data_IF_062626785480
#
_entry.id   IF_062626785480
#
_cell.length_a   1.000
_cell.length_b   1.000
_cell.length_c   1.000
_cell.angle_alpha   90.00
_cell.angle_beta   90.00
_cell.angle_gamma   90.00
#
_symmetry.space_group_name_H-M   'P 1'
#
loop_
_entity.id
_entity.type
_entity.pdbx_description
1 polymer ?
#
# COMPACT_ATOMS: atom_id res chain seq x y z
N UNK A 1 1.31 -15.00 -18.72
CA UNK A 1 2.42 -13.92 -18.75
C UNK A 1 2.99 -14.13 -17.11
N UNK A 2 4.33 -14.89 -17.18
CA UNK A 2 5.08 -14.56 -16.10
C UNK A 2 5.05 -13.56 -15.60
N UNK A 3 4.94 -13.38 -14.58
CA UNK A 3 4.88 -12.30 -13.85
C UNK A 3 6.98 -12.11 -13.11
N UNK A 4 7.61 -11.31 -13.52
CA UNK A 4 9.13 -11.29 -12.99
C UNK A 4 8.86 -9.92 -12.31
N UNK A 5 9.82 -10.38 -10.76
CA UNK A 5 9.81 -8.96 -10.29
C UNK A 5 10.48 -8.35 -10.90
N UNK A 6 10.12 -7.28 -10.58
CA UNK A 6 11.30 -5.80 -10.87
C UNK A 6 12.40 -5.73 -10.49
N UNK A 7 13.41 -5.85 -11.27
CA UNK A 7 15.10 -6.11 -11.22
C UNK A 7 15.96 -5.03 -10.99
N UNK A 8 14.44 -3.74 -11.06
CA UNK A 8 15.67 -1.85 -11.38
C UNK A 8 16.01 -1.56 -9.91
N UNK A 9 16.53 -2.05 -8.99
CA UNK A 9 17.88 -1.48 -8.38
C UNK A 9 18.39 -1.65 -8.72
N UNK A 10 19.54 -2.76 -9.53
CA UNK A 10 20.34 -2.84 -10.03
C UNK A 10 20.66 -2.58 -10.98
N UNK A 11 19.93 -1.98 -12.35
CA UNK A 11 20.37 -1.36 -13.55
C UNK A 11 20.36 0.43 -12.57
N UNK A 12 19.96 0.87 -11.91
CA UNK A 12 20.02 2.47 -11.35
C UNK A 12 21.33 2.27 -11.10
N UNK A 13 22.02 1.86 -9.86
CA UNK A 13 23.04 1.64 -9.38
C UNK A 13 24.04 1.86 -10.62
N UNK A 14 24.30 0.80 -11.23
CA UNK A 14 25.01 0.48 -12.92
C UNK A 14 25.31 1.95 -13.55
N UNK A 15 24.23 2.10 -13.73
CA UNK A 15 24.27 3.72 -14.69
C UNK A 15 24.99 4.74 -14.06
N UNK A 16 24.28 5.09 -12.20
CA UNK A 16 25.11 5.90 -11.87
C UNK A 16 26.41 5.73 -11.61
N UNK A 17 27.14 4.16 -11.79
CA UNK A 17 28.35 3.99 -11.55
C UNK A 17 29.06 3.92 -12.72
N UNK A 18 28.24 3.88 -13.84
CA UNK A 18 28.88 3.96 -15.18
C UNK A 18 28.83 5.27 -15.88
N UNK A 19 27.78 6.26 -15.26
CA UNK A 19 27.94 7.92 -15.17
C UNK A 19 29.25 8.45 -14.73
N UNK A 20 29.33 7.94 -12.90
CA UNK A 20 30.79 8.36 -12.27
C UNK A 20 32.01 8.21 -12.84
N UNK A 21 31.93 6.83 -13.32
CA UNK A 21 33.37 6.35 -13.51
C UNK A 21 33.34 6.89 -15.20
N UNK A 22 32.46 6.99 -16.05
CA UNK A 22 32.77 8.03 -17.36
C UNK A 22 33.34 9.24 -17.31
N UNK A 23 32.54 9.91 -16.36
CA UNK A 23 33.20 11.59 -15.81
C UNK A 23 34.40 11.29 -15.28
N UNK A 24 34.54 10.27 -14.43
CA UNK A 24 36.55 10.60 -13.72
C UNK A 24 37.53 10.12 -14.80
N UNK A 25 37.05 9.33 -15.86
CA UNK A 25 37.80 8.81 -16.49
C UNK A 25 37.71 9.47 -17.62
N UNK A 26 36.83 10.23 -17.97
CA UNK A 26 36.94 11.10 -19.49
C UNK A 26 37.47 12.56 -19.42
N UNK A 27 37.17 13.41 -18.04
CA UNK A 27 37.81 15.05 -17.85
C UNK A 27 39.10 14.75 -17.53
N UNK A 28 40.35 13.73 -17.85
CA UNK A 28 41.69 13.85 -17.63
C UNK A 28 42.32 14.32 -16.33
N UNK A 29 41.58 15.03 -15.37
CA UNK A 29 41.69 15.49 -14.35
C UNK A 29 42.72 14.29 -13.21
N UNK A 30 42.26 12.63 -13.73
CA UNK A 30 43.48 11.71 -13.00
C UNK A 30 44.56 11.69 -13.63
N UNK A 31 45.44 12.89 -14.45
CA UNK A 31 46.75 12.74 -15.24
C UNK A 31 47.28 13.25 -13.68
N UNK A 32 47.27 14.20 -13.17
CA UNK A 32 48.11 14.37 -11.75
C UNK A 32 48.43 14.10 -10.75
N UNK A 33 47.21 13.06 -10.61
CA UNK A 33 47.47 12.25 -9.13
C UNK A 33 48.44 10.77 -9.62
N UNK A 34 49.28 10.82 -8.54
CA UNK A 34 50.31 9.81 -8.49
C UNK A 34 49.81 8.13 -8.72
N UNK A 35 50.21 7.61 -9.47
CA UNK A 35 49.64 6.25 -9.64
C UNK A 35 49.31 5.02 -8.18
N UNK A 36 50.38 5.39 -7.20
CA UNK A 36 49.78 5.38 -5.75
C UNK A 36 48.81 5.24 -5.07
N UNK A 37 48.18 6.58 -5.34
CA UNK A 37 47.21 7.00 -5.13
C UNK A 37 46.00 6.86 -5.93
N UNK A 38 45.62 6.60 -7.20
CA UNK A 38 44.81 6.04 -7.87
C UNK A 38 44.48 4.29 -7.21
N UNK A 39 45.17 3.84 -6.69
CA UNK A 39 45.28 2.20 -7.12
C UNK A 39 44.62 2.23 -5.10
N UNK A 40 44.84 3.70 -4.47
CA UNK A 40 44.36 3.51 -2.72
C UNK A 40 42.79 3.66 -3.19
N UNK A 41 42.57 4.97 -4.18
CA UNK A 41 41.75 5.72 -4.44
C UNK A 41 40.34 4.15 -4.94
N UNK A 42 40.72 3.75 -6.24
CA UNK A 42 39.88 2.50 -6.68
C UNK A 42 39.76 1.17 -5.19
N UNK A 43 40.55 0.99 -4.50
CA UNK A 43 40.12 0.09 -3.29
C UNK A 43 39.48 0.10 -2.66
N UNK A 44 39.20 1.70 -2.35
CA UNK A 44 38.50 2.45 -1.09
C UNK A 44 37.03 2.34 -1.62
N UNK A 45 36.96 2.49 -3.36
CA UNK A 45 35.51 2.83 -4.23
C UNK A 45 35.35 1.13 -4.24
N UNK A 46 36.08 0.25 -4.48
CA UNK A 46 35.48 -1.31 -4.43
C UNK A 46 35.48 -1.89 -3.47
N UNK A 47 35.97 -1.22 -2.02
CA UNK A 47 35.55 -1.85 -0.57
C UNK A 47 34.58 -1.13 0.01
N UNK A 48 33.96 0.21 -0.62
CA UNK A 48 32.62 0.87 -0.62
C UNK A 48 31.33 0.03 -1.28
N UNK A 49 31.53 0.04 -2.38
CA UNK A 49 30.65 -1.28 -2.77
C UNK A 49 30.34 -2.49 -2.53
N UNK A 50 31.49 -3.06 -2.00
CA UNK A 50 31.35 -4.64 -1.32
C UNK A 50 30.31 -4.44 -0.34
N UNK A 51 31.17 -3.40 1.06
CA UNK A 51 30.46 -2.98 1.95
C UNK A 51 28.57 -2.52 1.53
N UNK A 52 28.73 -2.00 1.01
CA UNK A 52 27.39 -1.23 0.54
C UNK A 52 26.96 -2.78 -0.44
N UNK A 53 26.41 -4.07 -1.00
CA UNK A 53 26.35 -4.87 -1.19
C UNK A 53 26.30 -5.89 -0.16
N UNK A 54 27.06 -6.09 1.11
CA UNK A 54 26.97 -6.95 2.14
C UNK A 54 25.70 -6.58 3.19
N UNK A 55 25.39 -5.10 2.52
CA UNK A 55 24.29 -4.66 3.50
C UNK A 55 23.05 -5.39 2.96
N UNK A 56 22.69 -5.34 1.95
CA UNK A 56 21.83 -5.67 0.58
C UNK A 56 21.27 -7.35 0.81
N UNK A 57 22.52 -8.24 0.89
CA UNK A 57 21.69 -10.01 1.53
C UNK A 57 21.88 -10.03 2.27
N UNK A 58 20.70 -10.00 2.98
CA UNK A 58 19.77 -10.75 3.68
C UNK A 58 18.48 -11.05 2.77
N UNK A 59 18.39 -12.28 2.25
CA UNK A 59 17.58 -12.58 1.61
C UNK A 59 16.62 -13.10 3.43
N UNK A 60 15.87 -12.26 3.35
CA UNK A 60 14.57 -12.64 4.51
C UNK A 60 13.28 -13.28 3.94
N UNK A 61 13.70 -14.42 4.36
CA UNK A 61 12.44 -15.43 4.06
C UNK A 61 11.25 -15.04 4.57
N UNK A 62 10.25 -15.36 4.12
CA UNK A 62 8.60 -15.00 4.27
C UNK A 62 8.85 -14.93 5.75
N UNK A 63 7.70 -13.11 5.79
CA UNK A 63 7.25 -12.62 7.10
C UNK A 63 6.29 -13.52 7.37
N UNK A 64 6.74 -13.99 8.85
CA UNK A 64 6.21 -14.53 9.64
C UNK A 64 4.75 -13.91 10.44
N UNK A 65 4.07 -14.59 10.61
CA UNK A 65 2.33 -13.93 11.68
C UNK A 65 3.19 -13.89 13.08
N UNK A 66 3.25 -12.60 14.14
CA UNK A 66 3.92 -13.09 15.12
C UNK A 66 3.24 -14.31 16.67
N UNK A 67 4.31 -14.85 16.50
CA UNK A 67 4.03 -16.32 17.52
C UNK A 67 3.39 -15.29 18.93
N UNK A 68 2.50 -16.26 18.90
CA UNK A 68 1.39 -15.88 20.32
C UNK A 68 0.55 -14.86 20.12
N UNK A 69 0.46 -14.46 19.21
CA UNK A 69 -1.03 -13.75 18.71
C UNK A 69 -2.39 -14.00 19.16
N UNK A 70 -3.05 -13.70 20.05
CA UNK A 70 -4.16 -14.10 20.54
C UNK A 70 -5.13 -12.83 20.74
N UNK A 71 -6.46 -13.05 20.83
CA UNK A 71 -7.32 -12.37 21.17
C UNK A 71 -7.52 -12.49 22.94
N UNK A 72 -7.65 -10.91 23.43
CA UNK A 72 -7.19 -10.48 24.81
C UNK A 72 -8.83 -9.88 25.26
N UNK A 73 -9.98 -10.32 25.84
CA UNK A 73 -10.88 -10.04 26.03
C UNK A 73 -10.90 -8.67 27.13
N UNK A 74 -11.16 -7.70 26.85
CA UNK A 74 -11.05 -6.17 27.62
C UNK A 74 -12.51 -5.85 27.85
N UNK A 75 -13.67 -6.22 27.26
CA UNK A 75 -14.92 -5.96 27.73
C UNK A 75 -16.18 -6.91 27.13
N UNK A 76 -17.28 -7.03 26.75
CA UNK A 76 -18.68 -7.92 25.85
C UNK A 76 -18.09 -6.97 24.71
N UNK A 77 -17.53 -6.05 24.22
CA UNK A 77 -17.20 -5.46 23.47
C UNK A 77 -16.21 -5.02 22.59
N UNK A 78 -15.18 -5.47 23.53
CA UNK A 78 -13.67 -4.91 23.04
C UNK A 78 -13.01 -6.44 23.17
N UNK A 79 -12.18 -6.59 22.08
CA UNK A 79 -11.21 -7.78 22.53
C UNK A 79 -10.23 -6.86 22.09
N UNK A 80 -8.65 -7.32 22.79
CA UNK A 80 -7.31 -6.92 21.48
C UNK A 80 -6.36 -8.11 21.38
N UNK A 81 -5.72 -7.68 20.02
CA UNK A 81 -4.90 -8.22 19.36
C UNK A 81 -3.96 -7.51 19.06
N UNK A 82 -3.07 -7.91 19.69
CA UNK A 82 -1.58 -7.13 19.22
C UNK A 82 -1.49 -5.75 19.46
N UNK A 83 -1.65 -4.86 19.00
CA UNK A 83 -1.57 -3.35 18.77
C UNK A 83 -3.06 -2.98 18.25
N UNK A 84 -4.37 -3.51 17.94
CA UNK A 84 -5.56 -3.27 17.25
C UNK A 84 -6.53 -3.85 18.37
N UNK A 85 -7.27 -3.29 18.28
CA UNK A 85 -8.91 -3.92 18.77
C UNK A 85 -9.55 -4.11 18.25
N UNK A 86 -10.74 -4.56 18.53
CA UNK A 86 -11.86 -4.81 17.72
C UNK A 86 -13.18 -5.84 18.34
N UNK A 87 -14.75 -5.15 17.85
CA UNK A 87 -15.98 -5.32 18.36
C UNK A 87 -16.23 -6.46 17.85
N UNK A 88 -16.38 -7.51 18.27
CA UNK A 88 -16.97 -9.08 17.98
C UNK A 88 -18.59 -9.16 17.42
N UNK A 89 -19.41 -8.14 17.80
CA UNK A 89 -20.52 -7.55 17.26
C UNK A 89 -20.66 -6.85 16.61
N UNK A 90 -20.12 -5.63 16.64
CA UNK A 90 -20.27 -4.79 15.26
C UNK A 90 -19.31 -5.01 13.96
N UNK A 91 -18.30 -6.09 14.58
CA UNK A 91 -17.43 -6.79 13.38
C UNK A 91 -16.61 -5.30 13.06
N UNK A 92 -16.20 -4.23 13.76
CA UNK A 92 -15.59 -3.34 13.55
C UNK A 92 -14.13 -3.73 14.25
N UNK A 93 -13.15 -2.95 13.56
CA UNK A 93 -11.77 -3.13 13.89
C UNK A 93 -11.22 -1.63 13.98
N UNK A 94 -10.48 -1.39 14.95
CA UNK A 94 -9.81 -0.36 15.05
C UNK A 94 -8.31 -0.48 15.70
N UNK A 95 -7.46 0.60 15.43
CA UNK A 95 -6.09 0.61 15.43
C UNK A 95 -5.14 1.89 14.84
N UNK A 96 -4.25 2.43 16.28
CA UNK A 96 -3.45 3.56 16.09
C UNK A 96 -3.18 3.56 14.97
N UNK A 97 -2.92 4.96 14.19
CA UNK A 97 -1.97 5.10 13.03
C UNK A 97 -1.34 6.55 13.09
N UNK A 98 -0.60 7.10 12.42
CA UNK A 98 -0.16 8.39 12.42
C UNK A 98 -0.18 9.06 10.78
N UNK A 99 -0.26 10.20 10.80
CA UNK A 99 -0.12 10.94 9.36
C UNK A 99 0.80 11.12 9.07
N UNK A 100 1.76 10.15 8.06
CA UNK A 100 2.92 10.00 7.51
C UNK A 100 3.30 11.47 6.42
N UNK A 101 2.10 11.51 5.72
CA UNK A 101 2.50 12.69 4.44
C UNK A 101 1.19 13.35 4.11
N UNK A 102 1.15 14.16 3.41
CA UNK A 102 -0.05 15.52 3.19
C UNK A 102 0.17 15.84 1.84
N UNK A 103 0.95 15.63 1.25
CA UNK A 103 1.47 16.69 -0.29
C UNK A 103 1.94 16.01 -1.07
N UNK A 104 2.15 14.53 -1.64
CA UNK A 104 2.99 13.96 -2.78
C UNK A 104 1.78 13.06 -2.97
N UNK A 105 1.91 12.45 -4.22
CA UNK A 105 0.88 11.39 -5.11
C UNK A 105 1.47 10.49 -4.36
N UNK A 106 -0.09 9.27 -3.73
CA UNK A 106 0.05 8.38 -3.11
C UNK A 106 -0.66 7.13 -3.94
N UNK A 107 0.39 5.64 -3.38
CA UNK A 107 -0.53 5.00 -3.54
C UNK A 107 -1.15 3.89 -2.57
N UNK A 108 -1.20 4.67 -1.50
CA UNK A 108 -1.44 3.96 0.10
C UNK A 108 -2.16 5.02 0.64
N UNK A 109 -3.39 4.77 1.11
CA UNK A 109 -3.99 5.42 2.32
C UNK A 109 -3.62 5.03 3.48
N UNK A 110 -3.16 3.61 3.73
CA UNK A 110 -2.14 3.28 4.82
C UNK A 110 -1.60 2.10 5.05
N UNK A 111 -0.21 2.41 5.30
CA UNK A 111 0.88 1.28 5.14
C UNK A 111 1.71 0.72 6.66
N UNK A 112 2.46 -0.30 6.50
CA UNK A 112 2.77 -0.87 7.47
C UNK A 112 4.37 0.53 7.73
N UNK A 113 4.78 0.90 8.72
CA UNK A 113 6.05 1.70 9.09
C UNK A 113 6.75 1.15 8.60
N UNK A 114 7.02 -0.43 9.08
CA UNK A 114 8.48 -0.91 8.74
C UNK A 114 8.71 -1.20 7.65
N UNK A 115 7.41 -1.95 6.78
CA UNK A 115 7.81 -2.16 5.17
C UNK A 115 7.16 -1.42 4.01
N UNK A 116 6.22 -1.12 4.46
CA UNK A 116 5.32 -0.20 3.53
C UNK A 116 6.37 1.05 3.28
N UNK A 117 5.54 1.70 1.55
CA UNK A 117 6.31 2.28 0.67
C UNK A 117 5.49 4.05 1.74
N UNK A 118 6.40 4.16 2.63
CA UNK A 118 5.84 5.39 3.62
C UNK A 118 5.75 6.76 2.35
N UNK A 119 6.78 6.97 1.55
CA UNK A 119 7.01 8.24 0.55
C UNK A 119 5.41 7.90 -0.15
N UNK A 120 4.78 7.54 -0.13
CA UNK A 120 3.29 7.34 -1.04
C UNK A 120 2.13 6.75 -0.13
N UNK A 121 2.57 6.59 1.00
CA UNK A 121 1.41 6.58 1.69
C UNK A 121 0.81 7.51 2.79
N UNK A 122 -0.47 7.94 3.02
CA UNK A 122 -1.02 8.99 3.69
C UNK A 122 -0.54 8.94 4.95
N UNK A 123 -1.36 7.31 5.83
CA UNK A 123 -1.06 7.30 7.04
C UNK A 123 -0.17 6.21 7.06
N UNK A 124 0.76 6.38 8.49
CA UNK A 124 1.39 4.69 8.60
C UNK A 124 1.02 4.67 10.45
N UNK A 125 1.04 3.13 10.04
CA UNK A 125 0.85 1.98 11.56
C UNK A 125 1.94 1.47 11.99
N UNK A 126 2.06 0.78 13.40
CA UNK A 126 3.29 -0.02 13.50
C UNK A 126 2.05 -1.47 13.89
N UNK A 127 1.01 -1.50 13.42
CA UNK A 127 -0.06 -2.93 12.97
C UNK A 127 0.84 -3.23 11.86
N UNK A 128 0.88 -4.67 12.26
CA UNK A 128 1.35 -5.56 10.87
C UNK A 128 -0.19 -5.84 10.32
N UNK A 129 0.02 -5.99 8.52
CA UNK A 129 -0.90 -6.31 8.16
C UNK A 129 -1.58 -8.20 8.44
N UNK A 130 -0.44 -8.69 9.17
CA UNK A 130 -1.21 -9.97 9.87
C UNK A 130 -2.08 -9.91 10.89
N UNK A 131 -1.83 -8.99 11.58
CA UNK A 131 -3.07 -8.62 13.21
C UNK A 131 -4.22 -8.22 12.36
N UNK A 132 -4.23 -7.65 11.42
CA UNK A 132 -5.53 -7.28 10.70
C UNK A 132 -6.00 -7.82 10.00
N UNK A 133 -5.36 -9.06 9.44
CA UNK A 133 -6.32 -10.08 8.56
C UNK A 133 -6.16 -11.11 9.49
N UNK A 134 -5.81 -11.48 10.71
CA UNK A 134 -6.04 -11.86 11.52
C UNK A 134 -7.66 -11.61 12.32
N UNK A 135 -7.49 -10.65 12.56
CA UNK A 135 -8.96 -9.99 13.05
C UNK A 135 -10.22 -10.36 12.49
N UNK A 136 -9.48 -9.99 10.83
CA UNK A 136 -10.58 -10.06 9.76
C UNK A 136 -11.48 -11.52 9.74
N UNK A 137 -10.10 -12.04 10.21
CA UNK A 137 -11.07 -13.82 9.69
C UNK A 137 -11.58 -13.89 11.05
N UNK A 138 -11.40 -13.62 12.29
CA UNK A 138 -11.49 -14.23 13.74
C UNK A 138 -12.89 -12.94 13.55
N UNK A 139 -13.28 -12.16 12.86
CA UNK A 139 -14.80 -11.48 12.58
C UNK A 139 -15.65 -12.05 11.32
N UNK A 140 -14.98 -13.22 10.82
CA UNK A 140 -15.93 -13.14 9.53
C UNK A 140 -15.83 -12.67 8.34
N UNK A 141 -15.05 -11.51 8.38
CA UNK A 141 -14.80 -11.01 6.93
C UNK A 141 -14.62 -11.74 5.69
N UNK A 142 -15.26 -11.46 5.00
CA UNK A 142 -15.49 -12.47 3.24
C UNK A 142 -14.54 -11.43 2.58
N UNK A 143 -13.39 -11.75 2.27
CA UNK A 143 -12.64 -11.13 1.13
C UNK A 143 -13.78 -11.29 -0.27
N UNK A 144 -13.27 -10.00 -1.45
CA UNK A 144 -13.93 -9.89 -2.49
C UNK A 144 -12.97 -10.65 -3.38
N UNK A 145 -13.78 -11.18 -4.16
CA UNK A 145 -13.06 -12.10 -5.14
C UNK A 145 -12.71 -11.55 -6.36
N UNK A 146 -13.22 -9.98 -6.89
CA UNK A 146 -13.24 -9.21 -7.61
C UNK A 146 -11.97 -9.20 -8.18
N UNK A 147 -11.51 -8.81 -9.64
CA UNK A 147 -10.48 -9.02 -10.26
C UNK A 147 -9.72 -7.68 -9.70
N UNK A 148 -8.31 -7.38 -9.54
CA UNK A 148 -7.88 -6.49 -9.24
C UNK A 148 -6.95 -5.74 -10.84
N UNK A 149 -6.64 -6.36 -11.53
CA UNK A 149 -6.20 -6.29 -12.56
C UNK A 149 -7.16 -6.07 -13.84
N UNK A 150 -7.18 -5.52 -14.91
CA UNK A 150 -7.68 -5.53 -16.35
C UNK A 150 -6.73 -7.08 -17.20
N UNK A 151 -7.13 -7.88 -17.50
CA UNK A 151 -6.28 -8.79 -18.70
C UNK A 151 -5.98 -7.77 -19.64
N UNK A 152 -5.43 -7.68 -20.94
CA UNK A 152 -5.07 -7.14 -22.01
C UNK A 152 -4.48 -8.34 -23.00
N UNK A 153 -5.13 -8.53 -24.21
CA UNK A 153 -4.83 -8.91 -25.52
C UNK A 153 -3.25 -8.72 -25.82
N UNK A 154 -2.61 -9.45 -27.08
CA UNK A 154 -1.26 -9.06 -27.25
C UNK A 154 -1.53 -7.44 -28.06
N UNK A 155 -2.42 -6.98 -28.26
CA UNK A 155 -2.76 -5.83 -29.07
C UNK A 155 -2.68 -4.52 -28.19
N UNK A 156 -2.48 -5.35 -26.39
CA UNK A 156 -2.90 -4.14 -25.82
C UNK A 156 -4.37 -3.44 -25.55
N UNK A 157 -5.39 -4.64 -26.11
CA UNK A 157 -6.49 -4.52 -25.77
C UNK A 157 -6.68 -4.87 -24.38
N UNK A 158 -8.11 -4.09 -23.44
CA UNK A 158 -8.37 -4.76 -22.52
C UNK A 158 -9.67 -5.78 -22.80
N UNK A 159 -9.09 -7.29 -22.24
CA UNK A 159 -10.21 -8.28 -22.13
C UNK A 159 -10.89 -8.50 -20.80
N UNK A 160 -12.29 -8.78 -21.10
CA UNK A 160 -12.95 -9.25 -19.68
C UNK A 160 -13.50 -8.02 -19.09
N UNK A 161 -13.97 -8.47 -17.53
CA UNK A 161 -15.09 -7.67 -17.40
C UNK A 161 -14.35 -7.73 -15.67
N UNK A 162 -14.42 -6.58 -15.29
CA UNK A 162 -13.79 -6.42 -13.67
C UNK A 162 -15.13 -6.53 -13.44
N UNK A 163 -15.41 -7.61 -12.63
CA UNK A 163 -16.97 -8.34 -12.39
C UNK A 163 -16.40 -8.07 -10.37
N UNK A 164 -17.50 -6.96 -10.38
CA UNK A 164 -17.70 -6.54 -8.85
C UNK A 164 -18.92 -7.59 -8.44
N UNK A 165 -18.14 -8.31 -6.96
CA UNK A 165 -19.29 -9.45 -6.39
C UNK A 165 -20.39 -8.83 -5.23
N UNK A 166 -19.91 -7.68 -5.30
CA UNK A 166 -20.67 -7.01 -3.99
C UNK A 166 -20.14 -7.67 -2.92
N UNK A 167 -19.19 -8.07 -2.55
CA UNK A 167 -18.47 -8.30 -1.28
C UNK A 167 -17.30 -7.70 -1.08
N UNK A 168 -16.98 -7.85 0.59
CA UNK A 168 -15.96 -7.55 1.00
C UNK A 168 -15.78 -5.84 1.02
N UNK A 169 -17.20 -4.95 0.91
CA UNK A 169 -17.43 -3.88 1.17
C UNK A 169 -17.02 -3.25 1.89
N UNK A 170 -16.63 -1.84 2.76
CA UNK A 170 -16.03 -1.43 3.94
C UNK A 170 -16.11 -0.09 3.66
N UNK A 171 -16.41 0.71 5.05
CA UNK A 171 -15.92 2.23 5.37
C UNK A 171 -14.43 1.80 6.27
N UNK A 172 -13.60 3.12 5.27
CA UNK A 172 -12.50 3.06 6.30
C UNK A 172 -12.48 4.54 7.10
N UNK A 173 -12.73 4.79 8.55
CA UNK A 173 -12.91 6.24 9.06
C UNK A 173 -11.91 6.23 9.76
N UNK A 174 -11.13 7.59 9.93
CA UNK A 174 -10.63 7.66 10.96
C UNK A 174 -10.72 8.59 11.92
N UNK A 175 -10.70 8.94 13.30
CA UNK A 175 -11.09 9.29 14.41
C UNK A 175 -9.68 10.25 14.81
N UNK A 176 -9.63 11.45 15.20
CA UNK A 176 -8.48 12.18 16.03
C UNK A 176 -9.05 13.38 16.07
N UNK A 177 -8.48 14.21 16.99
CA UNK A 177 -8.76 15.61 17.43
C UNK A 177 -8.97 16.74 16.65
N UNK A 178 -9.57 17.45 15.97
CA UNK A 178 -10.00 18.69 15.40
C UNK A 178 -9.12 19.97 15.99
N UNK A 179 -8.84 21.03 15.51
CA UNK A 179 -8.36 22.35 15.49
C UNK A 179 -8.87 22.77 17.09
N UNK A 180 -10.26 22.35 17.07
CA UNK A 180 -10.68 23.26 18.50
C UNK A 180 -10.77 22.12 19.52
N UNK A 181 -9.86 21.03 19.20
CA UNK A 181 -9.65 20.24 20.28
C UNK A 181 -10.78 18.76 20.41
N UNK A 182 -12.15 19.36 19.27
CA UNK A 182 -12.97 18.29 19.61
C UNK A 182 -12.74 16.74 18.58
N UNK A 183 -13.48 16.35 19.12
CA UNK A 183 -13.31 14.50 18.52
C UNK A 183 -13.98 14.62 16.96
N UNK A 184 -13.29 14.19 15.86
CA UNK A 184 -14.15 14.10 14.47
C UNK A 184 -13.54 12.95 13.88
N UNK A 185 -15.10 12.18 13.34
CA UNK A 185 -14.90 11.20 13.21
C UNK A 185 -15.49 11.55 11.48
N UNK A 186 -14.34 10.71 10.42
CA UNK A 186 -14.67 11.27 8.56
C UNK A 186 -14.31 9.68 7.81
N UNK A 187 -14.70 9.92 6.67
CA UNK A 187 -14.13 8.94 5.71
C UNK A 187 -13.13 9.21 5.50
N UNK A 188 -11.84 8.19 5.83
CA UNK A 188 -10.55 8.69 4.83
C UNK A 188 -10.67 9.12 3.26
N UNK A 189 -11.27 8.45 2.88
CA UNK A 189 -11.80 9.32 1.28
C UNK A 189 -12.01 10.05 1.01
N UNK A 190 -11.96 11.03 2.12
CA UNK A 190 -12.51 12.39 2.09
C UNK A 190 -11.21 13.12 1.91
N UNK A 191 -10.15 12.22 2.57
CA UNK A 191 -9.06 13.22 2.41
C UNK A 191 -7.90 12.89 1.18
N UNK A 192 -8.64 12.06 0.27
CA UNK A 192 -7.59 11.84 -1.03
C UNK A 192 -8.82 11.83 -2.43
N UNK A 193 -7.97 12.84 -3.16
CA UNK A 193 -8.78 13.37 -4.24
C UNK A 193 -8.12 12.63 -5.83
N UNK A 194 -8.74 12.03 -6.62
CA UNK A 194 -8.68 12.51 -8.50
C UNK A 194 -8.10 13.54 -9.01
N UNK A 195 -6.63 13.96 -9.08
CA UNK A 195 -6.01 15.00 -9.57
C UNK A 195 -6.73 15.70 -10.61
N UNK A 196 -7.00 14.80 -11.76
CA UNK A 196 -7.58 15.06 -12.92
C UNK A 196 -9.37 15.37 -12.33
N UNK A 197 -10.23 14.41 -12.41
CA UNK A 197 -11.49 14.63 -11.49
C UNK A 197 -11.97 15.62 -10.69
N UNK A 198 -11.38 15.94 -9.71
CA UNK A 198 -11.15 16.55 -8.28
C UNK A 198 -12.26 16.06 -7.71
N UNK A 199 -12.76 14.62 -7.83
CA UNK A 199 -13.44 13.64 -6.95
C UNK A 199 -12.66 12.92 -6.11
N UNK A 200 -13.01 13.30 -4.60
CA UNK A 200 -12.60 12.12 -3.68
C UNK A 200 -12.74 11.19 -3.85
N UNK A 201 -12.26 10.22 -3.21
CA UNK A 201 -12.57 8.63 -2.88
C UNK A 201 -13.95 8.35 -2.29
N UNK A 202 -14.12 9.15 -1.86
CA UNK A 202 -15.55 9.28 -1.18
C UNK A 202 -15.70 7.83 0.24
N UNK A 203 -16.84 7.73 0.47
CA UNK A 203 -17.52 7.32 1.79
C UNK A 203 -17.84 5.81 1.27
N UNK A 204 -17.83 4.43 1.94
CA UNK A 204 -18.22 3.23 1.54
C UNK A 204 -17.61 2.81 -0.33
N UNK A 205 -16.28 3.24 -0.10
CA UNK A 205 -15.55 3.13 -1.53
C UNK A 205 -14.52 2.24 -1.45
N UNK A 206 -14.17 0.98 -0.20
CA UNK A 206 -13.45 0.76 0.02
C UNK A 206 -13.83 -0.68 -0.17
N UNK A 207 -13.11 -1.59 -0.46
CA UNK A 207 -13.33 -2.92 -0.38
C UNK A 207 -12.27 -4.02 0.24
N UNK A 208 -12.27 -4.66 0.79
CA UNK A 208 -11.73 -6.00 1.34
C UNK A 208 -11.20 -6.78 0.33
N UNK A 209 -9.89 -7.02 -0.25
CA UNK A 209 -9.43 -8.17 -0.92
C UNK A 209 -8.92 -9.33 -0.28
N UNK A 210 -7.95 -8.86 1.03
CA UNK A 210 -7.60 -10.47 1.63
C UNK A 210 -6.18 -10.16 1.19
N UNK A 211 -5.71 -10.01 -0.05
CA UNK A 211 -3.99 -9.86 -0.55
C UNK A 211 -4.11 -11.10 -0.82
N UNK A 212 -2.52 -11.50 -1.15
CA UNK A 212 -2.08 -12.81 -2.10
C UNK A 212 -1.36 -13.37 -1.13
N UNK A 213 -1.69 -14.81 -1.07
CA UNK A 213 0.46 -15.51 -0.75
C UNK A 213 0.33 -16.30 -2.44
N UNK A 214 1.67 -15.90 -2.11
CA UNK A 214 2.70 -16.28 -3.55
C UNK A 214 4.16 -17.19 -3.12
N UNK A 215 3.91 -18.21 -3.41
CA UNK A 215 5.15 -18.90 -3.07
C UNK A 215 5.84 -18.94 -1.76
N UNK A 216 4.41 -18.90 -0.54
CA UNK A 216 4.52 -18.92 0.76
C UNK A 216 4.81 -17.26 1.30
N UNK A 217 4.66 -16.12 0.76
CA UNK A 217 4.68 -15.18 1.13
C UNK A 217 3.24 -14.55 1.19
N UNK A 218 2.95 -13.57 1.49
CA UNK A 218 1.71 -13.06 2.55
C UNK A 218 2.18 -11.79 1.77
N UNK A 219 1.56 -11.33 0.51
CA UNK A 219 2.53 -10.00 0.00
C UNK A 219 1.99 -8.91 1.08
N UNK A 220 0.42 -8.61 1.95
CA UNK A 220 0.47 -7.81 2.41
C UNK A 220 1.53 -7.15 3.49
N UNK A 221 2.47 -8.73 3.97
CA UNK A 221 3.18 -8.51 5.08
C UNK A 221 4.77 -8.28 4.62
N UNK A 222 5.08 -8.47 3.34
CA UNK A 222 6.12 -8.44 2.59
C UNK A 222 6.11 -6.90 2.24
N UNK A 223 5.08 -6.56 1.41
CA UNK A 223 5.41 -5.18 1.12
C UNK A 223 4.58 -3.78 1.96
N UNK A 224 3.72 -4.10 2.84
CA UNK A 224 3.38 -3.65 4.25
C UNK A 224 2.08 -2.79 3.80
N UNK A 225 1.42 -3.26 2.87
CA UNK A 225 0.58 -2.57 2.14
C UNK A 225 -0.73 -3.45 2.83
N UNK A 226 -1.81 -2.14 3.49
CA UNK A 226 -3.18 -1.85 4.20
C UNK A 226 -4.24 -1.56 3.47
N UNK A 227 -4.04 -0.63 3.11
CA UNK A 227 -5.55 0.03 2.30
C UNK A 227 -4.67 0.72 1.08
N UNK A 228 -4.89 0.26 -0.44
CA UNK A 228 -4.27 0.94 -1.74
C UNK A 228 -5.36 1.74 -2.23
N UNK A 229 -5.13 2.83 -2.49
CA UNK A 229 -5.56 3.98 -3.35
C UNK A 229 -5.69 3.63 -4.70
N UNK A 230 -4.45 3.50 -5.19
CA UNK A 230 -4.10 2.47 -6.34
C UNK A 230 -4.45 1.28 -6.73
N UNK A 231 -5.30 0.33 -7.57
CA UNK A 231 -5.08 -1.02 -7.20
C UNK A 231 -4.20 -1.94 -6.96
N UNK A 232 -3.59 -2.64 -5.81
CA UNK A 232 -2.84 -2.97 -6.36
C UNK A 232 -3.06 -5.14 -4.98
N UNK A 233 -2.74 -5.89 -5.63
CA UNK A 233 -3.56 -7.32 -5.24
C UNK A 233 -2.84 -7.53 -3.91
N UNK A 234 -1.35 -7.02 -3.58
CA UNK A 234 -0.78 -7.32 -2.53
C UNK A 234 -1.32 -6.49 -1.14
N UNK A 235 -2.62 -5.41 -1.32
CA UNK A 235 -3.45 -5.02 -0.64
C UNK A 235 -4.34 -5.56 0.19
N UNK A 236 -4.65 -5.42 1.18
CA UNK A 236 -5.54 -6.11 1.97
C UNK A 236 -6.58 -5.60 1.54
N UNK A 237 -6.86 -4.05 1.59
CA UNK A 237 -8.39 -3.51 0.83
C UNK A 237 -7.95 -2.87 -0.23
N UNK A 238 -8.62 -2.39 -1.20
CA UNK A 238 -8.40 -1.60 -2.30
C UNK A 238 -9.53 -0.95 -2.87
N UNK A 239 -9.33 0.30 -3.30
CA UNK A 239 -10.62 0.75 -4.01
C UNK A 239 -10.40 0.85 -5.51
N UNK A 240 -12.44 0.81 -6.30
CA UNK A 240 -12.16 0.53 -7.30
C UNK A 240 -12.93 1.73 -7.92
N UNK A 241 -12.60 2.68 -7.19
CA UNK A 241 -13.16 4.61 -8.31
C UNK A 241 -12.56 4.03 -8.92
N UNK A 242 -13.20 5.00 -10.95
CA UNK A 242 -12.71 5.46 -11.93
C UNK A 242 -11.66 6.04 -11.79
N UNK A 243 -10.04 5.62 -12.32
CA UNK A 243 -8.90 6.29 -12.38
C UNK A 243 -8.09 5.24 -10.80
N UNK A 244 -8.51 4.50 -10.19
CA UNK A 244 -7.79 3.54 -9.09
C UNK A 244 -6.78 2.46 -9.60
N UNK A 245 -6.49 2.06 -11.11
CA UNK A 245 -6.20 1.65 -12.11
C UNK A 245 -4.54 2.33 -12.94
N UNK A 246 -4.68 3.81 -12.32
CA UNK A 246 -3.61 4.49 -12.40
C UNK A 246 -2.81 5.34 -11.44
N UNK A 247 -1.67 5.08 -10.91
CA UNK A 247 -0.92 5.25 -10.13
C UNK A 247 0.00 6.70 -9.80
N UNK A 248 -0.50 7.91 -11.20
CA UNK A 248 -0.32 8.83 -10.88
C UNK A 248 -1.25 9.72 -10.99
N UNK A 249 -2.49 9.68 -10.34
CA UNK A 249 -3.86 10.20 -10.25
C UNK A 249 -4.29 10.43 -8.48
N UNK A 250 -3.92 10.42 -7.55
CA UNK A 250 -4.32 9.98 -6.08
C UNK A 250 -3.28 10.86 -5.50
N UNK A 251 -4.39 11.99 -4.90
CA UNK A 251 -3.42 13.14 -4.30
C UNK A 251 -4.10 13.36 -2.59
N UNK A 252 -3.72 13.57 -1.69
CA UNK A 252 -4.31 13.83 -0.25
C UNK A 252 -4.57 15.60 -0.56
N UNK A 253 -5.72 16.00 -0.11
CA UNK A 253 -6.48 17.41 0.00
C UNK A 253 -5.72 17.97 1.73
N UNK A 254 -4.44 18.80 0.80
CA UNK A 254 -3.88 19.16 2.12
C UNK A 254 -4.61 19.52 3.58
N UNK A 255 -5.75 20.69 3.32
CA UNK A 255 -6.35 21.16 3.66
C UNK A 255 -6.88 20.60 4.48
N UNK A 256 -7.28 19.26 4.15
CA UNK A 256 -8.51 18.55 4.99
C UNK A 256 -7.46 17.72 5.99
N UNK A 257 -5.99 16.97 5.35
CA UNK A 257 -5.46 16.04 6.61
C UNK A 257 -4.65 17.09 7.62
N UNK A 258 -4.89 16.37 8.79
CA UNK A 258 -4.03 16.85 9.70
C UNK A 258 -2.53 17.01 9.68
N UNK A 259 -2.28 17.83 9.97
CA UNK A 259 -0.52 17.81 10.43
C UNK A 259 -0.09 16.84 10.47
N UNK A 260 1.36 16.64 9.87
CA UNK A 260 2.52 15.87 10.29
C UNK A 260 2.14 14.86 11.55
N UNK A 261 2.95 13.55 11.46
CA UNK A 261 2.91 13.13 12.43
C UNK A 261 1.49 13.26 14.11
N UNK A 262 0.74 13.91 13.70
CA UNK A 262 -0.76 13.57 14.31
C UNK A 262 -1.03 12.23 14.10
N UNK A 263 -1.63 11.93 15.61
CA UNK A 263 -2.12 10.86 16.26
C UNK A 263 -3.31 10.60 15.76
N UNK A 264 -3.71 9.52 14.99
CA UNK A 264 -5.03 9.46 15.11
C UNK A 264 -5.30 7.72 14.70
N UNK A 265 -6.94 7.19 15.17
CA UNK A 265 -7.14 6.07 14.87
C UNK A 265 -8.21 5.97 14.00
N UNK A 266 -8.02 4.76 12.96
CA UNK A 266 -8.44 4.20 11.93
C UNK A 266 -9.45 3.14 12.49
N UNK A 267 -10.10 3.44 11.72
CA UNK A 267 -11.63 2.26 11.75
C UNK A 267 -11.85 1.66 10.71
N UNK A 268 -11.64 0.62 10.48
CA UNK A 268 -12.35 -0.32 9.54
C UNK A 268 -13.50 -0.83 9.94
N UNK A 269 -14.93 -0.52 9.24
CA UNK A 269 -16.13 -1.10 9.42
C UNK A 269 -16.82 -1.86 8.50
N UNK A 270 -17.47 -2.98 8.06
CA UNK A 270 -18.02 -3.68 7.21
C UNK A 270 -19.00 -3.21 6.78
N UNK A 271 -18.98 -2.88 5.87
CA UNK A 271 -20.75 -2.48 5.00
C UNK A 271 -21.05 -3.91 5.00
N UNK A 272 -23.10 -3.79 4.38
CA UNK A 272 -23.67 -5.18 4.28
C UNK A 272 -22.68 -5.50 2.59
N UNK A 273 -22.82 -6.51 2.53
CA UNK A 273 -23.09 -7.26 1.01
C UNK A 273 -24.18 -6.86 0.14
N UNK A 274 -23.51 -6.11 -1.03
CA UNK A 274 -24.94 -6.28 -1.77
C UNK A 274 -25.05 -7.17 -3.17
N UNK A 275 -26.29 -7.43 -3.45
CA UNK A 275 -26.45 -8.35 -4.52
C UNK A 275 -26.09 -7.35 -5.90
N UNK A 276 -24.98 -8.22 -6.35
CA UNK A 276 -24.83 -7.43 -7.87
C UNK A 276 -25.72 -7.97 -8.78
N UNK A 277 -26.57 -7.54 -9.95
CA UNK A 277 -27.34 -8.35 -10.27
C UNK A 277 -26.82 -8.86 -11.68
N UNK A 278 -27.05 -10.15 -11.81
CA UNK A 278 -26.36 -11.21 -12.98
C UNK A 278 -25.64 -10.03 -14.02
N UNK A 279 -24.59 -10.12 -14.34
CA UNK A 279 -23.94 -9.47 -16.06
C UNK A 279 -24.71 -8.47 -16.09
N UNK A 280 -24.38 -6.80 -15.73
CA UNK A 280 -24.52 -6.04 -16.53
C UNK A 280 -22.51 -6.02 -16.68
N UNK A 281 -22.29 -6.62 -17.98
CA UNK A 281 -20.72 -6.30 -18.15
C UNK A 281 -20.35 -4.74 -18.53
N UNK A 282 -19.44 -4.56 -17.92
CA UNK A 282 -18.83 -3.15 -18.19
C UNK A 282 -18.12 -3.31 -19.52
N UNK A 283 -18.73 -2.40 -20.17
CA UNK A 283 -17.75 -2.49 -21.29
C UNK A 283 -16.37 -1.60 -21.47
N UNK A 284 -15.32 -1.72 -21.65
CA UNK A 284 -14.02 -1.13 -21.82
C UNK A 284 -13.96 0.26 -21.70
N UNK A 285 -14.59 0.87 -22.21
CA UNK A 285 -14.73 2.55 -21.73
C UNK A 285 -15.49 2.61 -21.07
N UNK A 286 -16.39 2.16 -20.06
CA UNK A 286 -16.84 2.41 -18.75
C UNK A 286 -18.07 2.41 -19.31
N UNK A 287 -18.80 2.32 -20.38
CA UNK A 287 -20.37 2.49 -20.71
C UNK A 287 -20.93 1.16 -20.41
N UNK A 288 -22.06 1.05 -19.77
CA UNK A 288 -23.02 0.22 -19.65
C UNK A 288 -23.74 -0.11 -20.69
N UNK A 289 -23.57 -1.44 -21.72
CA UNK A 289 -24.12 -1.61 -22.47
C UNK A 289 -25.75 -2.17 -22.39
N UNK A 290 -26.85 -1.46 -21.37
CA UNK A 290 -28.11 -2.25 -21.70
C UNK A 290 -28.69 -3.14 -22.69
N UNK A 291 -28.52 -4.37 -22.95
CA UNK A 291 -29.16 -5.19 -23.86
C UNK A 291 -30.74 -5.21 -23.69
#
# INVERSE_FOLDING_TARGET
MVFVPNKRPRVTLFIILRIFLEHIFIDNKLSLVNPLNKIHLFAIVVVSIMMSSGLYSQVQGPTKPPKDLKPVKVSEEEYKLGKLSFNPKTREIWFPCRVNQNEVLLEFAICDEFRGKLHESLLSTKVTPFEIQIAMKLLRWVPSERQIYRKFDESGKPIGVLKDDGKGRMEILVRYKGKDGKEVTEPIGNWVHNVNTKKVVGAGSWTYTGSKVIDGYFLAAEDGAIAAVYRYEGSLCNTFNPGSDDDELWFPITSKVPALDTEVTVIFKPLPDVEVPDAKKLVPDGTIKTE
#
